data_IF_213065569926
#
_entry.id   IF_213065569926
#
_cell.length_a   1.000
_cell.length_b   1.000
_cell.length_c   1.000
_cell.angle_alpha   90.00
_cell.angle_beta   90.00
_cell.angle_gamma   90.00
#
_symmetry.space_group_name_H-M   'P 1'
#
loop_
_entity.id
_entity.type
_entity.pdbx_description
1 polymer ?
#
# COMPACT_ATOMS: atom_id res chain seq x y z
N UNK A 1 17.07 16.53 11.27
CA UNK A 1 16.16 16.10 10.11
C UNK A 1 15.18 15.72 11.65
N UNK A 2 13.75 16.53 10.85
CA UNK A 2 12.86 16.27 12.18
C UNK A 2 12.20 14.58 11.51
N UNK A 3 11.19 14.22 12.37
CA UNK A 3 10.81 12.81 12.20
C UNK A 3 10.03 12.71 10.71
N UNK A 4 9.35 13.28 10.57
CA UNK A 4 8.59 13.47 9.04
C UNK A 4 9.92 13.72 7.67
N UNK A 5 10.62 14.13 7.93
CA UNK A 5 11.11 14.63 6.66
C UNK A 5 12.44 13.31 6.71
N UNK A 6 12.26 12.87 8.02
CA UNK A 6 13.32 11.19 7.85
C UNK A 6 12.46 10.24 7.26
N UNK A 7 11.07 10.04 7.83
CA UNK A 7 10.19 9.46 6.96
C UNK A 7 9.92 9.23 5.75
N UNK A 8 9.93 10.70 4.99
CA UNK A 8 10.04 11.23 3.80
C UNK A 8 10.91 10.78 2.81
N UNK A 9 12.36 10.88 3.43
CA UNK A 9 13.49 10.17 2.67
C UNK A 9 13.42 8.96 2.41
N UNK A 10 13.03 8.00 3.40
CA UNK A 10 12.82 6.70 3.63
C UNK A 10 11.94 6.27 2.37
N UNK A 11 10.84 7.24 2.33
CA UNK A 11 9.44 6.90 0.91
C UNK A 11 10.16 7.17 -0.30
N UNK A 12 11.02 8.12 -0.44
CA UNK A 12 12.06 8.08 -1.45
C UNK A 12 13.04 7.38 -2.11
N UNK A 13 13.24 7.01 -1.39
CA UNK A 13 14.45 5.49 -1.17
C UNK A 13 13.70 4.29 -1.69
N UNK A 14 12.67 4.31 -1.03
CA UNK A 14 11.82 2.94 -1.66
C UNK A 14 10.52 3.31 -2.78
N UNK A 15 10.81 3.93 -3.18
CA UNK A 15 9.07 4.95 -4.27
C UNK A 15 9.08 3.58 -4.81
N UNK A 16 8.03 3.15 -4.67
CA UNK A 16 7.13 1.46 -5.68
C UNK A 16 7.66 2.15 -7.17
N UNK A 17 7.23 3.26 -7.20
CA UNK A 17 6.58 3.97 -8.87
C UNK A 17 8.44 3.69 -9.63
N UNK A 18 9.76 3.53 -9.24
CA UNK A 18 10.76 2.77 -9.25
C UNK A 18 10.73 1.63 -9.98
N UNK A 19 9.88 0.54 -9.18
CA UNK A 19 10.10 -0.65 -9.11
C UNK A 19 10.14 -1.14 -10.88
N UNK A 20 10.51 -2.10 -11.38
CA UNK A 20 10.53 -2.72 -12.41
C UNK A 20 9.25 -3.19 -12.44
N UNK A 21 8.17 -3.87 -11.91
CA UNK A 21 6.93 -4.13 -11.77
C UNK A 21 5.99 -3.09 -12.46
N UNK A 22 5.68 -1.77 -11.54
CA UNK A 22 5.19 -0.52 -11.63
C UNK A 22 5.65 0.54 -13.10
N UNK A 23 6.75 0.27 -13.39
CA UNK A 23 7.72 0.75 -14.75
C UNK A 23 6.95 -0.19 -16.06
N UNK A 24 6.94 -1.51 -16.06
CA UNK A 24 6.26 -2.60 -16.92
C UNK A 24 4.91 -2.26 -16.53
N UNK A 25 3.73 -1.94 -15.35
CA UNK A 25 2.47 -1.38 -15.48
C UNK A 25 1.98 -0.06 -16.54
N UNK A 26 2.98 0.51 -16.27
CA UNK A 26 2.58 2.01 -16.76
C UNK A 26 3.16 1.79 -18.64
N UNK A 27 4.08 0.92 -18.94
CA UNK A 27 4.21 0.48 -20.33
C UNK A 27 3.46 -0.38 -21.26
N UNK A 28 2.32 -1.03 -20.35
CA UNK A 28 1.65 -2.01 -20.41
C UNK A 28 1.93 -3.40 -21.23
N UNK A 29 3.18 -3.87 -20.11
CA UNK A 29 3.79 -4.85 -20.89
C UNK A 29 3.65 -6.30 -19.78
N UNK A 30 2.62 -5.63 -18.94
CA UNK A 30 2.59 -6.90 -17.74
C UNK A 30 1.18 -8.16 -18.77
N UNK A 31 1.36 -9.20 -18.51
CA UNK A 31 0.30 -9.99 -18.82
C UNK A 31 -0.96 -9.88 -17.79
N UNK A 32 -1.43 -10.71 -18.62
CA UNK A 32 -3.10 -10.59 -17.49
C UNK A 32 -3.08 -11.42 -16.12
N UNK A 33 -1.68 -12.85 -16.63
CA UNK A 33 -1.68 -13.71 -15.61
C UNK A 33 -0.74 -12.71 -14.20
N UNK A 34 0.12 -12.29 -14.61
CA UNK A 34 0.50 -11.17 -13.94
C UNK A 34 0.25 -10.35 -13.12
N UNK A 35 -0.56 -9.92 -13.53
CA UNK A 35 -2.17 -8.74 -12.81
C UNK A 35 -2.55 -10.03 -12.04
N UNK A 36 -3.04 -10.92 -12.20
CA UNK A 36 -3.93 -11.58 -11.42
C UNK A 36 -2.99 -12.46 -10.48
N UNK A 37 -1.95 -12.36 -10.38
CA UNK A 37 -0.86 -12.79 -9.63
C UNK A 37 -0.44 -11.83 -9.02
N UNK A 38 -0.36 -10.68 -9.43
CA UNK A 38 0.21 -9.28 -8.26
C UNK A 38 -1.44 -9.20 -7.63
N UNK A 39 -2.59 -9.20 -7.74
CA UNK A 39 -4.05 -8.76 -7.44
C UNK A 39 -4.08 -9.77 -6.06
N UNK A 40 -3.89 -11.05 -6.26
CA UNK A 40 -3.69 -12.11 -5.21
C UNK A 40 -2.91 -11.69 -4.39
N UNK A 41 -1.81 -11.39 -4.48
CA UNK A 41 -0.56 -11.31 -3.76
C UNK A 41 -1.15 -9.78 -2.69
N UNK A 42 -0.57 -9.15 -3.51
CA UNK A 42 -0.90 -7.30 -2.88
C UNK A 42 -2.07 -7.60 -1.78
N UNK A 43 -3.38 -8.15 -2.13
CA UNK A 43 -4.78 -8.44 -1.48
C UNK A 43 -4.34 -8.28 0.04
N UNK A 44 -2.66 -9.40 0.36
CA UNK A 44 -2.27 -9.98 1.58
C UNK A 44 -2.15 -8.37 2.27
N UNK A 45 -1.20 -7.33 1.80
CA UNK A 45 -0.80 -6.29 2.44
C UNK A 45 -2.37 -5.49 2.54
N UNK A 46 -3.57 -5.37 1.27
CA UNK A 46 -4.59 -4.95 1.83
C UNK A 46 -4.79 -5.08 3.32
N UNK A 47 -4.89 -6.39 3.05
CA UNK A 47 -5.79 -6.56 4.31
C UNK A 47 -4.97 -6.19 6.25
N UNK A 48 -3.45 -6.25 5.88
CA UNK A 48 -2.37 -5.76 6.76
C UNK A 48 -2.61 -4.60 7.25
N UNK A 49 -3.11 -3.52 5.94
CA UNK A 49 -3.07 -2.26 6.70
C UNK A 49 -4.54 -2.04 7.01
N UNK A 50 -5.44 -2.27 6.63
CA UNK A 50 -6.23 -2.24 7.65
C UNK A 50 -6.11 -2.92 9.11
N UNK A 51 -5.42 -4.02 9.32
CA UNK A 51 -5.70 -4.35 10.81
C UNK A 51 -4.61 -3.50 11.57
N UNK A 52 -3.80 -2.78 10.99
CA UNK A 52 -2.71 -1.49 11.51
C UNK A 52 -3.44 -0.21 11.10
N UNK A 53 -4.40 0.27 10.62
CA UNK A 53 -5.49 1.34 10.82
C UNK A 53 -6.04 0.91 12.22
N UNK A 54 -6.56 0.18 12.43
CA UNK A 54 -7.02 -0.26 13.79
C UNK A 54 -6.46 0.17 15.14
N UNK A 55 -4.77 -0.19 14.60
CA UNK A 55 -4.20 0.17 15.77
C UNK A 55 -3.92 1.86 16.04
N UNK A 56 -4.14 2.83 15.23
CA UNK A 56 -4.03 4.01 15.51
C UNK A 56 -4.84 4.40 16.32
N UNK A 57 -6.08 4.15 16.64
CA UNK A 57 -7.11 4.90 16.85
C UNK A 57 -8.01 5.56 16.58
N UNK A 58 -8.03 5.80 15.03
CA UNK A 58 -8.97 6.33 14.27
C UNK A 58 -9.80 5.50 13.75
N UNK A 59 -11.00 5.09 14.91
CA UNK A 59 -12.08 4.30 14.20
C UNK A 59 -12.63 4.64 12.98
N UNK A 60 -13.11 5.54 12.52
CA UNK A 60 -13.46 5.36 10.92
C UNK A 60 -12.56 5.54 9.59
N UNK A 61 -11.70 6.14 10.21
CA UNK A 61 -10.43 4.88 9.05
C UNK A 61 -10.07 3.58 8.77
N UNK A 62 -9.92 3.06 10.13
CA UNK A 62 -9.86 1.71 10.20
C UNK A 62 -11.11 0.75 9.88
N UNK A 63 -12.53 1.40 10.06
CA UNK A 63 -13.12 0.82 9.15
C UNK A 63 -13.49 0.86 7.77
N UNK A 64 -13.33 2.22 7.22
CA UNK A 64 -12.80 2.29 5.63
C UNK A 64 -11.61 1.53 5.00
N UNK A 65 -10.55 1.24 5.64
CA UNK A 65 -9.22 0.19 5.17
C UNK A 65 -10.31 -0.97 5.27
N UNK A 66 -10.91 -1.41 6.64
CA UNK A 66 -11.60 -2.84 6.13
C UNK A 66 -13.32 -2.92 5.04
N UNK A 67 -13.64 -1.84 4.57
CA UNK A 67 -13.89 -1.56 3.80
C UNK A 67 -13.41 -2.00 2.43
N UNK A 68 -12.28 -0.94 2.37
CA UNK A 68 -11.47 -1.37 1.10
C UNK A 68 -10.93 -2.61 0.68
N UNK A 69 -10.98 -3.39 1.77
CA UNK A 69 -10.62 -4.99 1.66
C UNK A 69 -11.98 -5.19 0.03
N UNK A 70 -13.12 -5.03 0.37
CA UNK A 70 -13.64 -5.64 -0.77
C UNK A 70 -13.70 -4.78 -1.94
N UNK A 71 -13.32 -3.82 -2.39
CA UNK A 71 -12.74 -3.37 -3.09
C UNK A 71 -11.55 -3.67 -4.13
N UNK A 72 -10.72 -3.79 -3.26
CA UNK A 72 -9.33 -4.89 -3.77
C UNK A 72 -10.11 -6.26 -4.12
N UNK A 73 -10.85 -6.93 -3.33
CA UNK A 73 -11.75 -8.03 -4.34
C UNK A 73 -12.00 -8.32 -5.46
N UNK A 74 -12.98 -6.88 -6.18
CA UNK A 74 -13.52 -6.33 -7.29
C UNK A 74 -12.68 -6.85 -8.08
N UNK A 75 -11.06 -6.14 -7.76
CA UNK A 75 -9.87 -6.03 -8.45
C UNK A 75 -9.56 -7.39 -8.71
N UNK A 76 -9.25 -7.98 -7.95
CA UNK A 76 -9.16 -9.18 -8.14
C UNK A 76 -10.00 -10.45 -8.96
N UNK A 77 -10.78 -10.34 -9.17
CA UNK A 77 -11.95 -10.76 -9.61
C UNK A 77 -11.80 -10.17 -11.23
N UNK A 78 -11.73 -8.79 -11.29
CA UNK A 78 -11.66 -8.67 -12.38
C UNK A 78 -10.33 -9.30 -13.43
N UNK A 79 -9.65 -9.90 -12.91
CA UNK A 79 -8.42 -10.59 -13.32
C UNK A 79 -8.01 -11.68 -13.61
N UNK A 80 -9.56 -12.31 -12.66
CA UNK A 80 -9.89 -13.76 -12.50
C UNK A 80 -8.71 -14.53 -11.79
N UNK A 81 -8.52 -13.86 -10.46
CA UNK A 81 -7.58 -14.51 -8.86
C UNK A 81 -8.66 -14.62 -8.69
N UNK A 82 -7.84 -15.39 -6.94
CA UNK A 82 -8.20 -15.70 -6.30
C UNK A 82 -7.83 -15.29 -4.80
N UNK A 83 -9.05 -14.60 -3.89
CA UNK A 83 -8.75 -14.33 -2.30
C UNK A 83 -8.25 -15.24 -1.49
N UNK A 84 -8.53 -16.51 -1.58
CA UNK A 84 -7.51 -17.36 -0.97
C UNK A 84 -6.78 -17.79 -0.85
N UNK A 85 -5.64 -17.45 -1.84
CA UNK A 85 -4.11 -17.51 -2.25
C UNK A 85 -3.51 -17.41 -0.77
N UNK A 86 -2.36 -18.78 -0.61
CA UNK A 86 -1.15 -18.52 0.43
C UNK A 86 -0.52 -17.12 -0.08
N UNK A 87 0.22 -16.19 0.76
CA UNK A 87 1.18 -15.47 0.44
C UNK A 87 2.24 -16.31 0.18
N UNK A 88 2.94 -15.62 -0.75
CA UNK A 88 4.53 -15.60 -0.79
C UNK A 88 5.14 -15.51 0.10
N UNK A 89 6.73 -15.54 0.17
CA UNK A 89 7.59 -16.01 1.50
C UNK A 89 7.67 -14.06 1.40
N UNK A 90 8.29 -13.38 0.02
CA UNK A 90 8.13 -12.42 0.02
C UNK A 90 7.13 -11.16 0.35
N UNK A 91 5.80 -11.79 0.32
CA UNK A 91 4.36 -11.06 0.54
C UNK A 91 4.31 -10.94 2.18
N UNK A 92 4.60 -12.55 2.48
CA UNK A 92 4.51 -12.68 3.90
C UNK A 92 5.09 -11.58 4.72
N UNK A 93 6.60 -11.58 4.08
CA UNK A 93 7.67 -10.39 5.15
C UNK A 93 7.10 -8.91 4.76
N UNK A 94 6.31 -8.70 3.94
CA UNK A 94 5.39 -7.68 3.67
C UNK A 94 4.77 -7.13 4.79
N UNK A 95 3.74 -8.76 4.66
CA UNK A 95 2.32 -8.64 5.95
C UNK A 95 2.80 -8.24 7.37
N UNK A 96 4.44 -9.00 7.73
CA UNK A 96 4.81 -9.10 8.91
C UNK A 96 5.36 -7.53 9.26
N UNK A 97 5.91 -6.93 8.17
CA UNK A 97 6.42 -5.58 8.30
C UNK A 97 5.33 -4.45 8.83
N UNK A 98 4.15 -4.69 7.74
CA UNK A 98 3.04 -3.66 8.25
C UNK A 98 2.69 -4.33 9.32
N UNK A 99 2.34 -5.06 9.93
CA UNK A 99 1.49 -5.40 10.92
C UNK A 99 2.43 -5.52 12.29
N UNK A 100 3.15 -5.04 12.14
CA UNK A 100 4.45 -5.11 12.93
C UNK A 100 4.20 -4.33 14.36
N UNK A 101 3.43 -2.69 14.22
CA UNK A 101 3.87 -1.50 15.18
C UNK A 101 3.34 -2.04 16.29
N UNK A 102 3.67 -1.98 17.33
CA UNK A 102 3.27 -2.46 18.56
C UNK A 102 2.32 -1.38 19.91
N UNK A 103 2.76 -0.35 19.57
CA UNK A 103 2.16 0.71 19.91
C UNK A 103 1.23 1.64 18.48
N UNK A 104 0.19 2.65 19.45
CA UNK A 104 -0.33 3.65 18.18
C UNK A 104 0.75 4.32 18.03
N UNK A 105 1.58 5.52 17.97
CA UNK A 105 2.81 5.71 17.08
C UNK A 105 3.29 5.58 16.43
N UNK A 106 3.65 4.62 16.39
CA UNK A 106 4.30 3.24 15.43
C UNK A 106 3.67 2.67 14.11
N UNK A 107 2.20 2.29 14.64
CA UNK A 107 1.07 2.44 13.58
C UNK A 107 1.03 3.59 12.79
N UNK A 108 0.70 4.93 13.54
CA UNK A 108 0.38 5.91 12.37
C UNK A 108 2.01 6.72 11.68
N UNK A 109 3.02 5.91 12.37
CA UNK A 109 4.50 6.23 11.63
C UNK A 109 4.26 5.25 9.90
N UNK A 110 3.61 4.20 9.93
CA UNK A 110 3.89 3.10 9.32
C UNK A 110 2.56 3.33 8.22
N UNK A 111 1.36 3.94 8.88
CA UNK A 111 0.23 4.42 7.68
C UNK A 111 0.54 5.51 7.29
N UNK A 112 1.07 6.73 7.83
CA UNK A 112 1.62 7.80 7.49
C UNK A 112 2.69 6.95 5.72
N UNK A 113 3.57 6.41 6.12
CA UNK A 113 4.60 6.35 5.33
C UNK A 113 4.18 5.31 3.99
N UNK A 114 2.66 4.72 4.27
CA UNK A 114 2.13 4.05 2.70
C UNK A 114 1.34 4.84 2.56
N UNK A 115 0.21 5.49 3.27
CA UNK A 115 -0.96 6.26 2.64
C UNK A 115 -0.16 7.74 1.96
N UNK A 116 0.75 8.25 1.90
CA UNK A 116 1.59 9.70 1.13
C UNK A 116 2.21 9.34 0.29
N UNK A 117 2.27 7.88 -0.08
CA UNK A 117 2.66 7.71 -1.56
C UNK A 117 1.50 7.52 -2.65
N UNK A 118 0.43 6.62 -2.03
CA UNK A 118 -0.61 5.90 -2.49
C UNK A 118 -1.25 6.76 -3.54
N UNK A 119 -1.83 8.19 -3.47
CA UNK A 119 -2.50 9.30 -4.11
C UNK A 119 -1.56 8.44 -5.79
N UNK A 120 -0.22 8.89 -5.79
CA UNK A 120 0.78 8.97 -6.99
C UNK A 120 0.39 7.39 -7.47
N UNK A 121 0.61 6.30 -6.93
CA UNK A 121 0.99 4.83 -6.69
C UNK A 121 -0.70 4.54 -7.76
N UNK A 122 -1.49 4.67 -6.77
CA UNK A 122 -3.10 4.69 -7.40
C UNK A 122 -3.54 5.67 -8.55
N UNK A 123 -3.11 6.90 -8.76
CA UNK A 123 -3.00 7.67 -10.41
C UNK A 123 -3.05 6.46 -11.45
N UNK A 124 -0.96 6.29 -11.48
CA UNK A 124 -0.10 5.36 -12.56
C UNK A 124 -1.26 3.99 -12.46
N UNK A 125 -1.73 3.48 -11.54
CA UNK A 125 -2.68 1.82 -11.35
C UNK A 125 -3.85 2.39 -12.23
N UNK A 126 -4.26 3.21 -12.43
CA UNK A 126 -5.52 3.69 -13.17
C UNK A 126 -5.48 4.23 -14.65
N UNK A 127 -4.18 4.81 -14.57
CA UNK A 127 -3.68 5.24 -16.01
C UNK A 127 -3.57 3.98 -17.22
N UNK A 128 -2.29 2.99 -16.69
CA UNK A 128 -2.22 1.79 -16.89
C UNK A 128 -3.28 1.06 -16.83
N UNK A 129 -4.56 0.73 -15.84
CA UNK A 129 -5.61 -0.03 -16.17
C UNK A 129 -6.43 0.27 -17.65
N UNK A 130 -6.69 1.58 -17.87
CA UNK A 130 -7.13 2.14 -18.95
C UNK A 130 -6.99 2.59 -20.07
N UNK A 131 -5.60 2.70 -19.91
CA UNK A 131 -4.67 2.79 -21.15
C UNK A 131 -4.70 1.56 -21.57
N UNK A 132 -3.81 0.14 -21.56
CA UNK A 132 -3.28 -1.24 -21.47
C UNK A 132 -4.10 -2.27 -21.09
N UNK A 133 -4.99 -2.47 -20.00
CA UNK A 133 -5.30 -3.48 -19.66
C UNK A 133 -6.80 -3.76 -19.71
N UNK A 134 -7.45 -2.67 -20.28
CA UNK A 134 -8.99 -2.60 -21.08
C UNK A 134 -9.76 -2.62 -19.81
N UNK A 135 -9.71 -2.39 -18.30
CA UNK A 135 -10.32 -1.65 -17.36
C UNK A 135 -10.77 -0.28 -17.13
N UNK A 136 -12.11 0.09 -17.36
CA UNK A 136 -11.59 1.82 -17.26
C UNK A 136 -12.15 2.13 -15.93
N UNK A 137 -11.71 3.20 -15.29
CA UNK A 137 -12.10 4.06 -14.27
C UNK A 137 -13.30 3.95 -13.63
N UNK A 138 -14.51 3.93 -13.94
CA UNK A 138 -15.72 4.00 -13.67
C UNK A 138 -15.77 1.93 -13.34
N UNK A 139 -15.29 0.70 -13.77
CA UNK A 139 -16.02 -0.01 -13.55
C UNK A 139 -14.73 -0.41 -11.52
N UNK A 140 -15.97 -1.80 -11.42
CA UNK A 140 -15.68 -2.21 -10.23
C UNK A 140 -13.64 -2.68 -9.85
N UNK A 141 -13.38 -3.05 -10.62
CA UNK A 141 -12.12 -3.13 -10.55
C UNK A 141 -11.11 -2.18 -10.77
N UNK A 142 -11.34 -0.99 -11.32
CA UNK A 142 -10.89 0.40 -11.24
C UNK A 142 -10.80 0.82 -9.58
N UNK A 143 -11.95 0.80 -8.74
CA UNK A 143 -12.73 1.71 -7.98
C UNK A 143 -11.51 1.34 -6.67
N UNK A 144 -11.40 0.42 -6.32
CA UNK A 144 -10.01 0.85 -5.61
C UNK A 144 -9.01 1.83 -5.53
N UNK A 145 -8.29 2.16 -6.69
CA UNK A 145 -7.60 2.99 -7.09
C UNK A 145 -7.83 4.31 -7.01
N UNK A 146 -9.03 4.32 -7.93
CA UNK A 146 -9.92 6.02 -7.87
C UNK A 146 -10.23 6.59 -6.12
N UNK A 147 -10.64 5.60 -5.46
CA UNK A 147 -10.85 5.62 -4.47
C UNK A 147 -9.55 6.43 -3.35
N UNK A 148 -8.34 5.64 -3.64
CA UNK A 148 -7.27 6.01 -2.93
C UNK A 148 -6.55 6.77 -3.51
N UNK A 149 -6.74 7.28 -4.80
CA UNK A 149 -6.08 8.59 -5.82
C UNK A 149 -6.62 9.89 -5.23
N UNK A 150 -7.85 9.98 -4.36
CA UNK A 150 -7.85 10.83 -3.09
C UNK A 150 -7.87 11.19 -2.39
N UNK A 151 -8.82 10.02 -1.46
CA UNK A 151 -8.74 9.86 -0.15
C UNK A 151 -7.39 9.88 0.69
N UNK A 152 -6.38 9.23 0.02
CA UNK A 152 -5.33 8.95 1.04
C UNK A 152 -4.63 10.24 1.24
N UNK A 153 -4.51 11.39 0.43
CA UNK A 153 -4.02 12.88 0.85
C UNK A 153 -4.56 13.54 2.27
N UNK A 154 -5.89 12.92 2.81
CA UNK A 154 -6.32 13.53 4.26
C UNK A 154 -5.59 12.31 5.14
N UNK A 155 -6.12 11.17 4.68
CA UNK A 155 -5.29 10.29 5.92
C UNK A 155 -4.03 10.31 6.15
N UNK A 156 -2.97 10.54 5.24
CA UNK A 156 -1.99 10.52 5.59
C UNK A 156 -1.76 12.30 6.01
N UNK A 157 -2.62 13.30 5.85
CA UNK A 157 -2.31 14.53 6.18
C UNK A 157 -2.60 14.40 8.10
N UNK A 158 -3.30 13.56 8.19
CA UNK A 158 -3.62 13.25 9.80
C UNK A 158 -2.85 12.81 10.05
N UNK A 159 -2.53 11.65 10.09
CA UNK A 159 -1.17 11.05 10.41
C UNK A 159 0.08 11.68 10.52
N UNK A 160 0.66 12.35 9.35
CA UNK A 160 1.11 13.73 9.59
C UNK A 160 1.53 14.50 10.72
N UNK A 161 0.18 15.28 10.99
CA UNK A 161 0.07 16.42 11.94
C UNK A 161 -0.02 15.66 13.29
N UNK A 162 -0.61 14.29 13.65
CA UNK A 162 -0.41 13.99 14.95
C UNK A 162 1.58 13.30 15.05
N UNK A 163 2.27 12.95 14.10
CA UNK A 163 3.57 13.21 14.43
C UNK A 163 4.34 13.62 14.53
N UNK A 164 3.93 14.86 13.94
CA UNK A 164 4.64 16.42 14.49
C UNK A 164 4.20 16.86 15.37
N UNK A 165 3.29 16.57 16.17
CA UNK A 165 3.12 16.83 17.36
C UNK A 165 3.42 15.90 18.69
N UNK A 166 3.51 14.67 18.04
CA UNK A 166 4.55 13.57 19.30
C UNK A 166 5.76 14.01 19.86
N UNK A 167 5.57 13.57 21.28
CA UNK A 167 6.20 14.02 22.43
C UNK A 167 6.91 13.07 23.22
N UNK A 168 8.23 13.08 23.44
CA UNK A 168 8.63 11.79 23.93
C UNK A 168 8.74 10.50 23.82
N UNK A 169 8.86 9.92 22.07
CA UNK A 169 8.63 9.04 21.46
C UNK A 169 10.45 8.35 20.96
N UNK A 170 10.50 7.75 21.12
CA UNK A 170 11.71 7.05 20.34
C UNK A 170 11.35 7.10 18.81
N UNK A 171 11.75 8.46 18.08
CA UNK A 171 11.89 8.88 16.80
C UNK A 171 12.47 7.46 15.90
N UNK A 172 13.81 7.04 16.26
CA UNK A 172 14.87 6.25 15.72
C UNK A 172 13.87 4.81 15.12
N UNK A 173 13.16 4.30 16.52
CA UNK A 173 11.76 3.49 16.23
C UNK A 173 10.56 3.96 15.40
N UNK A 174 10.44 4.95 15.28
CA UNK A 174 9.14 5.03 14.40
C UNK A 174 10.13 5.18 13.02
N UNK A 175 10.65 5.50 12.86
CA UNK A 175 11.81 5.88 11.52
C UNK A 175 11.51 4.53 11.17
N UNK A 176 12.21 3.28 11.88
CA UNK A 176 12.35 1.84 11.88
C UNK A 176 11.77 1.25 11.10
N UNK A 177 10.40 1.35 12.27
CA UNK A 177 8.94 0.68 11.29
C UNK A 177 8.65 1.32 10.51
N UNK A 178 8.52 2.52 10.13
CA UNK A 178 7.99 3.22 8.79
C UNK A 178 9.03 2.34 7.72
N UNK A 179 9.70 2.57 7.18
CA UNK A 179 11.16 2.05 6.42
C UNK A 179 10.85 0.75 6.36
N UNK A 180 10.77 0.01 7.54
CA UNK A 180 10.49 -1.51 7.38
C UNK A 180 9.08 -1.85 6.38
N UNK A 181 8.42 -1.24 6.61
CA UNK A 181 6.93 -1.21 6.13
C UNK A 181 7.17 -1.00 4.82
N UNK A 182 7.90 0.37 4.11
CA UNK A 182 7.85 0.64 2.35
C UNK A 182 8.90 -0.47 2.48
N UNK A 183 10.13 -1.00 2.81
CA UNK A 183 10.79 -1.91 2.13
C UNK A 183 10.45 -3.03 2.07
N UNK A 184 9.24 -3.72 2.88
CA UNK A 184 8.58 -4.84 3.02
C UNK A 184 7.40 -4.48 1.63
N UNK A 185 6.83 -2.99 1.31
CA UNK A 185 6.03 -3.26 -0.20
C UNK A 185 7.21 -3.57 -1.21
N UNK A 186 8.56 -2.62 -1.32
CA UNK A 186 9.13 -3.69 -2.20
C UNK A 186 9.22 -5.04 -2.79
N UNK A 187 9.82 -5.32 -1.30
CA UNK A 187 10.19 -6.65 -1.07
C UNK A 187 8.65 -7.88 -2.10
N UNK A 188 7.84 -7.59 -1.68
CA UNK A 188 6.48 -8.12 -2.17
C UNK A 188 6.73 -8.09 -3.56
N UNK A 189 7.04 -6.74 -4.15
CA UNK A 189 6.92 -6.51 -5.52
C UNK A 189 7.91 -7.42 -6.52
N UNK A 190 9.14 -7.54 -5.53
CA UNK A 190 10.41 -8.34 -6.11
C UNK A 190 9.78 -9.90 -6.50
N UNK A 191 8.71 -10.50 -4.90
CA UNK A 191 8.47 -11.41 -4.97
C UNK A 191 7.44 -11.62 -6.24
N UNK A 192 6.54 -10.58 -6.67
CA UNK A 192 5.54 -10.49 -7.68
C UNK A 192 6.18 -10.56 -9.12
N UNK A 193 7.38 -10.10 -9.03
CA UNK A 193 8.03 -9.85 -10.54
C UNK A 193 9.09 -10.94 -11.04
N UNK A 194 9.34 -11.76 -9.57
CA UNK A 194 10.29 -13.29 -9.64
C UNK A 194 9.42 -14.05 -10.06
N UNK A 195 7.91 -14.15 -10.29
CA UNK A 195 6.85 -15.32 -10.47
C UNK A 195 5.96 -14.71 -11.75
N UNK A 196 6.22 -13.72 -12.41
CA UNK A 196 5.25 -13.30 -13.22
C UNK A 196 5.50 -13.85 -14.42
#
# INVERSE_FOLDING_TARGET
>A
MELIERIDAARERWNVLEHPFYKRWSCGELTRGELAHYAGEYRHAVVALADTAKKTGHEEHAREETEHVWLWDEFVAAFGAKTDRKPSAETAECVDAWTAPENRHEALAVMYAIEAGQPAVSQAKLEGLAEHYGVAVDEPGAEYFALHSERDHEHAAESRRELEFVHNVDADRLVEVAEAALRGNWTLLDGVEARG
#
